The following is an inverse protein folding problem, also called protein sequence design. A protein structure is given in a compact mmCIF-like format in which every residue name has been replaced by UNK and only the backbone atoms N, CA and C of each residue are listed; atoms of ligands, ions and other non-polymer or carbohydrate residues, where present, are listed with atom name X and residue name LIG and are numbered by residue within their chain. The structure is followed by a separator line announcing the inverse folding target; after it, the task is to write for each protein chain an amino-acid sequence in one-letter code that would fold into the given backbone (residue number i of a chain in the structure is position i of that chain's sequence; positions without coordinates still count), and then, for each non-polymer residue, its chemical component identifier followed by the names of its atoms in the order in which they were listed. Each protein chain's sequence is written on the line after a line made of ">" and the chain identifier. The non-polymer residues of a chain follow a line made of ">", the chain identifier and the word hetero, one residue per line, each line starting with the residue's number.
data_IF_388148428229
#
_entry.id   IF_388148428229
#
_cell.length_a   1.000
_cell.length_b   1.000
_cell.length_c   1.000
_cell.angle_alpha   90.00
_cell.angle_beta   90.00
_cell.angle_gamma   90.00
#
_symmetry.space_group_name_H-M   'P 1'
#
loop_
_entity.id
_entity.type
_entity.pdbx_description
1 polymer ?
#
# COMPACT_ATOMS: atom_id res chain seq x y z
N UNK A 1 -2.78 9.41 -10.53
CA UNK A 1 -1.34 9.12 -10.60
C UNK A 1 0.00 10.18 -9.80
N UNK A 2 0.70 8.81 -8.68
CA UNK A 2 1.63 9.33 -8.03
C UNK A 2 2.21 10.03 -8.99
N UNK A 3 3.03 11.38 -8.43
CA UNK A 3 4.72 12.31 -9.04
C UNK A 3 4.79 11.26 -9.12
N UNK A 4 6.13 11.49 -10.17
CA UNK A 4 7.57 10.89 -10.20
C UNK A 4 8.57 10.68 -9.24
N UNK A 5 7.88 12.00 -7.90
CA UNK A 5 8.95 12.21 -6.93
C UNK A 5 8.73 10.87 -5.86
N UNK A 6 7.75 10.28 -5.90
CA UNK A 6 7.73 9.54 -4.99
C UNK A 6 8.56 7.98 -5.38
N UNK A 7 8.17 7.83 -6.47
CA UNK A 7 8.69 6.51 -6.76
C UNK A 7 10.27 6.86 -6.96
N UNK A 8 10.66 7.94 -6.98
CA UNK A 8 12.30 8.62 -6.86
C UNK A 8 12.87 7.57 -5.48
N UNK A 9 11.90 8.03 -4.39
CA UNK A 9 12.25 7.23 -2.78
C UNK A 9 12.24 6.17 -2.63
N UNK A 10 11.40 5.30 -3.11
CA UNK A 10 11.81 3.45 -2.90
C UNK A 10 11.33 3.10 -1.98
N UNK A 11 10.01 3.80 -0.96
CA UNK A 11 9.31 3.82 -0.09
C UNK A 11 8.55 2.64 -0.34
N UNK A 12 7.92 2.57 -1.19
CA UNK A 12 7.04 1.06 -1.49
C UNK A 12 7.40 -0.34 -1.54
N UNK A 13 6.61 -0.98 -0.79
CA UNK A 13 6.94 -2.53 -1.29
C UNK A 13 6.92 -2.76 -2.63
N UNK A 14 8.22 -3.55 -3.27
CA UNK A 14 8.37 -4.00 -4.42
C UNK A 14 7.71 -5.03 -4.84
N UNK A 15 6.68 -6.14 -5.07
CA UNK A 15 6.49 -7.47 -5.87
C UNK A 15 7.54 -8.20 -6.49
N UNK A 16 7.92 -9.25 -6.31
CA UNK A 16 8.52 -10.10 -7.45
C UNK A 16 7.85 -10.05 -8.49
N UNK A 17 8.57 -9.60 -9.61
CA UNK A 17 7.65 -9.22 -10.98
C UNK A 17 7.62 -7.65 -11.16
N UNK A 18 8.35 -7.05 -10.71
CA UNK A 18 7.99 -5.80 -11.20
C UNK A 18 6.70 -4.46 -10.71
N UNK A 19 5.63 -5.67 -10.89
CA UNK A 19 4.32 -4.93 -10.32
C UNK A 19 4.86 -4.43 -8.80
N UNK A 20 4.46 -2.91 -9.06
CA UNK A 20 4.50 -1.83 -7.36
C UNK A 20 3.32 -1.51 -6.91
N UNK A 21 2.09 -2.07 -7.78
CA UNK A 21 0.86 -1.73 -7.00
C UNK A 21 -0.32 -2.86 -7.07
N UNK A 22 -0.56 -2.53 -5.78
CA UNK A 22 -1.72 -3.78 -5.15
C UNK A 22 -3.26 -3.11 -4.97
N UNK A 23 -3.87 -3.92 -5.20
CA UNK A 23 -5.28 -3.65 -5.16
C UNK A 23 -5.98 -3.65 -3.79
N UNK A 24 -6.55 -2.69 -3.55
CA UNK A 24 -7.62 -3.38 -2.16
C UNK A 24 -8.74 -2.82 -2.51
N UNK A 25 -9.94 -3.48 -1.74
CA UNK A 25 -11.36 -3.70 -1.97
C UNK A 25 -11.67 -3.18 -0.13
N UNK A 26 -13.52 -2.73 -0.12
CA UNK A 26 -12.87 -2.21 0.66
C UNK A 26 -14.14 -3.05 0.93
N UNK A 27 -14.73 -3.49 2.13
CA UNK A 27 -15.81 -4.56 2.63
C UNK A 27 -16.77 -3.76 2.48
N UNK A 28 -17.35 -2.69 3.02
CA UNK A 28 -18.62 -2.32 3.16
C UNK A 28 -19.16 -1.42 1.91
N UNK A 29 -18.52 -0.97 0.83
CA UNK A 29 -18.75 -0.61 -0.60
C UNK A 29 -18.49 -1.53 -1.04
N UNK A 30 -17.87 -2.65 -1.01
CA UNK A 30 -17.23 -2.93 -2.26
C UNK A 30 -16.31 -2.33 -3.29
N UNK A 31 -16.67 -1.63 -3.40
CA UNK A 31 -15.24 -0.02 -4.01
C UNK A 31 -13.91 -0.84 -3.94
N UNK A 32 -13.25 -0.84 -5.54
CA UNK A 32 -11.83 -1.07 -5.71
C UNK A 32 -11.09 0.03 -5.75
N UNK A 33 -9.77 0.18 -4.64
CA UNK A 33 -9.12 0.77 -4.57
C UNK A 33 -7.37 0.20 -5.28
N UNK A 34 -6.23 1.17 -6.04
CA UNK A 34 -5.56 0.54 -6.45
C UNK A 34 -4.23 1.61 -5.90
N UNK A 35 -3.61 1.12 -4.98
CA UNK A 35 -2.22 1.72 -4.17
C UNK A 35 -0.67 0.72 -4.25
N UNK A 36 -0.27 1.29 -3.30
CA UNK A 36 1.04 0.92 -2.94
C UNK A 36 1.09 0.74 -1.38
N UNK A 37 1.99 -0.51 -1.18
CA UNK A 37 2.03 -0.54 0.29
C UNK A 37 3.23 0.16 0.43
N UNK A 38 3.22 0.56 1.94
CA UNK A 38 4.84 1.50 2.32
C UNK A 38 4.96 0.94 3.80
N UNK A 39 5.95 0.21 3.96
CA UNK A 39 6.15 -0.95 5.44
C UNK A 39 6.61 0.49 6.60
N UNK A 40 5.14 -0.06 7.18
CA UNK A 40 5.12 1.01 8.70
C UNK A 40 6.64 1.97 9.37
N UNK A 41 7.39 0.88 9.12
CA UNK A 41 8.58 1.22 10.04
C UNK A 41 9.02 2.91 8.85
N UNK A 42 8.85 2.42 7.96
CA UNK A 42 9.24 4.01 6.99
C UNK A 42 8.50 5.13 7.32
N UNK A 43 7.28 4.83 7.86
CA UNK A 43 6.49 5.91 8.15
C UNK A 43 6.25 6.38 9.66
N UNK A 44 6.93 5.36 10.66
CA UNK A 44 6.55 5.51 11.75
C UNK A 44 7.45 5.18 12.96
N UNK A 45 8.39 4.71 12.03
CA UNK A 45 10.11 4.68 12.61
C UNK A 45 9.61 4.36 13.98
N UNK A 46 10.14 4.49 15.35
CA UNK A 46 10.25 4.22 16.73
C UNK A 46 8.36 4.56 16.95
N UNK A 47 7.93 4.99 16.64
CA UNK A 47 6.25 5.54 17.54
C UNK A 47 5.81 4.73 17.01
N UNK A 48 4.42 4.54 17.94
CA UNK A 48 3.71 3.46 17.92
C UNK A 48 3.01 3.61 16.57
N UNK A 49 2.67 2.01 15.60
CA UNK A 49 1.95 2.37 15.05
C UNK A 49 0.45 2.00 14.92
N UNK A 50 -0.75 2.35 14.10
CA UNK A 50 -1.88 2.45 14.61
C UNK A 50 -2.46 0.93 14.21
N UNK A 51 -3.64 0.62 14.81
CA UNK A 51 -4.04 -0.43 14.56
C UNK A 51 -4.60 -0.46 12.90
N UNK A 52 -4.59 -2.06 12.02
CA UNK A 52 -5.31 -2.34 11.17
C UNK A 52 -6.62 -1.67 10.84
N UNK A 53 -7.01 -1.45 10.04
CA UNK A 53 -8.05 -0.97 9.79
C UNK A 53 -8.89 -2.00 8.74
N UNK A 54 -10.03 -3.13 9.61
CA UNK A 54 -10.61 -4.02 9.09
C UNK A 54 -11.42 -3.71 7.86
N UNK A 55 -11.61 -2.57 7.56
CA UNK A 55 -12.63 -2.23 6.14
C UNK A 55 -11.94 -2.29 4.74
N UNK A 56 -10.26 -2.43 4.64
CA UNK A 56 -9.48 -3.21 3.40
C UNK A 56 -8.97 -4.18 3.16
N UNK A 57 -9.37 -5.04 2.53
CA UNK A 57 -8.51 -6.16 2.49
C UNK A 57 -7.51 -5.68 0.64
N UNK A 58 -6.19 -6.08 0.66
CA UNK A 58 -5.41 -6.01 0.20
C UNK A 58 -5.15 -7.02 -0.75
N UNK A 59 -4.97 -7.51 -2.11
CA UNK A 59 -4.92 -8.56 -3.33
C UNK A 59 -3.55 -8.33 -3.91
N UNK A 60 -2.98 -9.25 -4.04
CA UNK A 60 -2.26 -9.17 -5.06
C UNK A 60 -2.15 -9.28 -6.44
N UNK A 61 -2.23 -7.97 -7.59
CA UNK A 61 -2.35 -8.39 -8.82
C UNK A 61 -1.47 -9.61 -9.19
N UNK A 62 -1.78 -10.63 -9.16
CA UNK A 62 -0.64 -11.98 -9.79
C UNK A 62 -0.62 -11.18 -11.47
#
# INVERSE_FOLDING_TARGET
>A
MFSASLKKINLHRRQRGGANVYQCRNRESQKVYHGYLVPAKEIYGAATVPADTPLLEVSSLN
#
